data_IF_246062385628
#
_entry.id   IF_246062385628
#
_cell.length_a   1.000
_cell.length_b   1.000
_cell.length_c   1.000
_cell.angle_alpha   90.00
_cell.angle_beta   90.00
_cell.angle_gamma   90.00
#
_symmetry.space_group_name_H-M   'P 1'
#
loop_
_entity.id
_entity.type
_entity.pdbx_description
1 polymer ?
#
# COMPACT_ATOMS: atom_id res chain seq x y z
N UNK A 1 -15.96 10.26 -12.13
CA UNK A 1 -14.44 10.28 -11.35
C UNK A 1 -14.95 9.55 -9.74
N UNK A 2 -14.14 8.72 -9.23
CA UNK A 2 -14.36 8.24 -7.62
C UNK A 2 -14.05 9.13 -6.71
N UNK A 3 -15.34 9.08 -5.86
CA UNK A 3 -14.99 10.44 -4.67
C UNK A 3 -13.69 9.80 -3.60
N UNK A 4 -13.44 8.90 -3.46
CA UNK A 4 -11.74 8.94 -3.23
C UNK A 4 -10.54 9.00 -4.00
N UNK A 5 -10.72 9.06 -5.08
CA UNK A 5 -9.77 9.82 -6.19
C UNK A 5 -9.88 11.58 -6.05
N UNK A 6 -11.14 12.46 -5.68
CA UNK A 6 -10.90 13.43 -5.34
C UNK A 6 -10.63 13.57 -4.46
N UNK A 7 -10.68 13.12 -2.72
CA UNK A 7 -10.30 13.23 -2.00
C UNK A 7 -8.79 12.66 -1.77
N UNK A 8 -8.41 11.98 -2.39
CA UNK A 8 -6.51 11.60 -2.40
C UNK A 8 -6.24 12.93 -3.00
N UNK A 9 -6.72 13.58 -4.33
CA UNK A 9 -6.14 14.68 -5.12
C UNK A 9 -6.27 15.70 -4.35
N UNK A 10 -6.87 16.08 -3.80
CA UNK A 10 -7.08 17.06 -2.70
C UNK A 10 -6.59 16.74 -1.55
N UNK A 11 -5.67 15.70 -1.11
CA UNK A 11 -4.57 15.67 0.12
C UNK A 11 -3.15 15.99 -0.35
N UNK A 12 -2.64 15.41 -1.68
CA UNK A 12 -2.15 15.74 -2.41
C UNK A 12 -1.36 17.57 -2.46
N UNK A 13 -0.15 17.81 -1.72
CA UNK A 13 0.51 19.19 -2.20
C UNK A 13 0.94 19.51 -3.70
N UNK A 14 -0.11 19.04 -4.47
CA UNK A 14 0.16 18.99 -5.96
C UNK A 14 -1.18 19.58 -6.33
N UNK A 15 -1.37 21.13 -7.29
CA UNK A 15 -2.53 21.55 -7.85
C UNK A 15 -3.36 20.03 -9.13
N UNK A 16 -4.17 19.84 -9.00
CA UNK A 16 -5.07 18.98 -9.93
C UNK A 16 -4.11 19.25 -11.24
N UNK A 17 -4.37 20.57 -11.70
CA UNK A 17 -3.84 21.10 -13.08
C UNK A 17 -1.89 20.61 -13.33
N UNK A 18 -1.24 20.20 -11.80
CA UNK A 18 0.34 19.54 -12.26
C UNK A 18 0.60 17.94 -12.08
N UNK A 19 -0.64 17.51 -12.51
CA UNK A 19 -0.83 15.89 -13.22
C UNK A 19 -0.90 15.51 -14.49
N UNK A 20 0.23 14.81 -14.43
CA UNK A 20 -0.11 14.47 -16.48
C UNK A 20 -1.08 13.56 -16.37
N UNK A 21 -1.45 13.53 -17.63
CA UNK A 21 -2.86 12.39 -18.18
C UNK A 21 -2.10 11.06 -17.84
N UNK A 22 -0.99 10.30 -18.00
CA UNK A 22 -0.71 9.02 -17.73
C UNK A 22 -0.78 9.25 -16.31
N UNK A 23 -0.38 9.89 -15.32
CA UNK A 23 -0.65 9.70 -13.68
C UNK A 23 -2.01 9.81 -13.33
N UNK A 24 -2.64 10.77 -13.82
CA UNK A 24 -4.04 10.63 -13.72
C UNK A 24 -4.45 9.28 -13.77
N UNK A 25 -4.69 8.53 -15.28
CA UNK A 25 -5.08 6.96 -15.80
C UNK A 25 -4.54 6.27 -14.95
N UNK A 26 -2.79 6.57 -14.43
CA UNK A 26 -2.92 5.49 -13.10
C UNK A 26 -3.56 5.34 -12.26
N UNK A 27 -4.00 6.72 -11.57
CA UNK A 27 -4.65 6.66 -10.42
C UNK A 27 -5.98 6.06 -10.51
N UNK A 28 -6.75 6.31 -11.77
CA UNK A 28 -8.24 6.20 -12.27
C UNK A 28 -8.33 4.81 -12.35
N UNK A 29 -7.11 4.13 -13.53
CA UNK A 29 -7.67 2.47 -13.99
C UNK A 29 -6.61 1.63 -13.47
N UNK A 30 -5.54 2.23 -12.91
CA UNK A 30 -4.51 1.60 -12.77
C UNK A 30 -4.48 1.00 -11.02
N UNK A 31 -4.13 1.78 -10.38
CA UNK A 31 -4.19 1.54 -8.67
C UNK A 31 -5.53 1.53 -8.06
N UNK A 32 -6.60 2.76 -8.70
CA UNK A 32 -7.79 2.42 -8.04
C UNK A 32 -8.46 1.08 -8.23
N UNK A 33 -8.36 0.60 -9.70
CA UNK A 33 -9.11 -0.71 -9.46
C UNK A 33 -8.26 -1.82 -8.75
N UNK A 34 -7.32 -2.01 -8.70
CA UNK A 34 -6.20 -2.98 -8.16
C UNK A 34 -6.35 -2.63 -6.47
N UNK A 35 -6.58 -1.85 -6.27
CA UNK A 35 -7.00 -1.70 -4.68
C UNK A 35 -8.02 -1.03 -4.29
N UNK A 36 -9.37 -1.39 -4.64
CA UNK A 36 -10.35 -0.94 -4.44
C UNK A 36 -10.78 0.42 -4.11
N UNK A 37 -9.49 1.53 -4.91
CA UNK A 37 -9.73 3.14 -4.87
C UNK A 37 -9.51 3.11 -3.34
N UNK A 38 -8.72 2.62 -2.41
CA UNK A 38 -7.51 2.79 -1.46
C UNK A 38 -6.17 3.44 -2.11
N UNK A 39 -6.05 4.28 -1.59
CA UNK A 39 -4.90 5.46 -2.06
C UNK A 39 -4.51 5.71 -0.49
N UNK A 40 -4.68 4.58 0.61
CA UNK A 40 -3.89 4.88 1.69
C UNK A 40 -2.28 4.40 1.55
N UNK A 41 -1.40 5.46 1.73
CA UNK A 41 0.30 4.92 1.97
C UNK A 41 0.68 4.89 0.37
N UNK A 42 -0.21 5.32 -0.62
CA UNK A 42 0.20 6.06 -2.04
C UNK A 42 0.44 7.50 -1.70
N UNK A 43 1.56 7.99 -2.33
CA UNK A 43 2.47 9.35 -2.14
C UNK A 43 2.51 9.65 -3.33
N UNK A 44 2.34 10.93 -4.39
CA UNK A 44 2.61 11.20 -5.63
C UNK A 44 3.69 12.36 -4.99
N UNK A 45 4.27 12.28 -6.05
CA UNK A 45 5.09 13.59 -6.44
C UNK A 45 6.68 13.49 -5.02
N UNK A 46 6.92 12.25 -4.87
CA UNK A 46 8.27 11.76 -3.77
C UNK A 46 9.48 12.46 -4.24
N UNK A 47 10.08 13.42 -3.52
CA UNK A 47 11.48 14.21 -4.09
C UNK A 47 12.03 13.02 -3.13
N UNK A 48 13.45 12.88 -4.32
CA UNK A 48 14.29 11.82 -3.84
C UNK A 48 15.74 12.80 -3.77
N UNK A 49 16.19 13.05 -2.75
CA UNK A 49 17.56 14.02 -2.94
C UNK A 49 18.29 12.86 -3.38
N UNK A 50 18.93 12.88 -4.68
CA UNK A 50 20.31 12.61 -4.99
C UNK A 50 21.45 13.59 -4.31
N UNK A 51 22.12 12.93 -3.42
CA UNK A 51 23.47 13.35 -2.25
C UNK A 51 24.52 13.78 -3.85
N UNK A 52 24.37 14.37 -4.03
CA UNK A 52 25.75 15.43 -5.09
C UNK A 52 27.06 15.61 -3.61
N UNK A 53 28.16 15.26 -4.16
CA UNK A 53 29.03 15.98 -3.17
C UNK A 53 29.46 17.27 -3.17
N UNK A 54 28.82 17.80 -4.68
CA UNK A 54 28.87 19.29 -4.51
C UNK A 54 27.58 20.49 -4.26
N UNK A 55 26.45 20.02 -3.18
CA UNK A 55 25.85 20.64 -2.51
C UNK A 55 24.65 21.12 -3.55
N UNK A 56 24.27 20.56 -4.45
CA UNK A 56 23.42 21.24 -5.40
C UNK A 56 22.46 20.04 -5.72
N UNK A 57 21.70 19.47 -4.77
CA UNK A 57 20.58 18.46 -5.27
C UNK A 57 19.94 18.93 -6.43
N UNK A 58 20.05 18.15 -6.87
CA UNK A 58 18.88 18.14 -8.04
C UNK A 58 17.93 17.13 -8.08
N UNK A 59 16.45 17.71 -7.79
CA UNK A 59 15.62 17.13 -7.26
C UNK A 59 14.80 16.39 -8.75
N UNK A 60 15.28 15.16 -8.78
CA UNK A 60 14.26 14.10 -9.57
C UNK A 60 12.88 14.00 -9.07
N UNK A 61 12.04 14.02 -9.49
CA UNK A 61 10.80 13.93 -9.08
C UNK A 61 10.00 12.31 -9.41
N UNK A 62 9.84 11.16 -8.74
CA UNK A 62 9.23 9.91 -8.75
C UNK A 62 7.42 10.65 -8.96
N UNK A 63 6.79 9.38 -9.60
CA UNK A 63 5.25 10.43 -9.95
C UNK A 63 4.48 9.53 -8.33
N UNK A 64 5.22 8.39 -8.20
CA UNK A 64 4.62 7.90 -6.98
C UNK A 64 5.42 6.61 -6.15
N UNK A 65 5.07 6.92 -4.83
CA UNK A 65 5.64 6.13 -4.11
C UNK A 65 4.56 5.57 -2.99
N UNK A 66 4.83 4.32 -2.74
CA UNK A 66 3.56 3.23 -1.57
C UNK A 66 4.56 2.95 -0.53
N UNK A 67 4.31 3.83 0.32
CA UNK A 67 5.22 3.44 1.80
C UNK A 67 3.88 2.70 2.93
N UNK A 68 3.73 1.01 3.13
CA UNK A 68 3.58 0.24 4.05
C UNK A 68 3.41 -1.13 4.25
N UNK A 69 3.76 -1.20 5.84
CA UNK A 69 3.87 -2.48 6.47
C UNK A 69 5.13 -2.82 5.81
N UNK A 70 6.25 -2.08 5.76
CA UNK A 70 7.63 -2.07 5.31
C UNK A 70 7.70 -2.63 4.11
N UNK A 71 6.89 -2.05 3.26
CA UNK A 71 6.89 -2.39 1.60
C UNK A 71 7.56 -0.73 1.08
N UNK A 72 8.82 -0.72 0.84
CA UNK A 72 9.07 0.93 0.00
C UNK A 72 9.08 0.17 -1.40
N UNK A 73 7.79 0.64 -1.98
CA UNK A 73 7.55 0.62 -4.00
C UNK A 73 7.61 1.89 -4.30
N UNK A 74 8.26 1.78 -5.46
CA UNK A 74 8.40 2.90 -6.02
C UNK A 74 7.95 2.86 -7.27
N UNK A 75 6.71 3.91 -8.16
CA UNK A 75 6.59 3.89 -9.25
C UNK A 75 7.05 4.68 -9.85
N UNK A 76 7.75 4.70 -11.46
CA UNK A 76 7.40 5.64 -12.31
C UNK A 76 7.05 5.30 -13.60
N UNK A 77 5.97 6.53 -14.19
CA UNK A 77 5.95 6.26 -15.49
C UNK A 77 6.23 7.25 -16.51
N UNK A 78 6.72 6.40 -17.32
CA UNK A 78 7.65 7.08 -18.25
C UNK A 78 6.94 7.11 -19.73
N UNK A 79 7.28 8.75 -20.45
CA UNK A 79 6.95 8.91 -21.89
C UNK A 79 7.69 8.29 -22.53
N UNK A 80 7.42 7.83 -23.63
CA UNK A 80 8.24 6.71 -24.35
C UNK A 80 9.56 6.67 -24.81
N UNK A 81 10.74 6.64 -24.10
CA UNK A 81 12.16 6.71 -24.70
C UNK A 81 12.88 7.33 -26.15
N UNK A 82 11.73 6.66 -26.74
CA UNK A 82 12.15 6.52 -28.66
C UNK A 82 11.97 8.30 -28.58
N UNK A 83 11.31 9.05 -27.97
CA UNK A 83 11.03 10.35 -28.32
C UNK A 83 11.91 11.49 -27.72
N UNK A 84 12.48 11.18 -26.30
CA UNK A 84 13.55 12.10 -25.37
C UNK A 84 14.95 12.36 -26.40
N UNK A 85 15.09 12.75 -27.35
CA UNK A 85 15.82 13.57 -28.03
C UNK A 85 16.94 14.79 -27.21
N UNK A 86 16.30 14.76 -25.87
CA UNK A 86 16.56 16.17 -25.10
C UNK A 86 17.56 15.77 -23.24
N UNK A 87 17.93 14.28 -23.20
CA UNK A 87 18.47 14.34 -22.13
C UNK A 87 19.84 13.74 -22.88
N UNK A 88 20.67 14.63 -21.91
CA UNK A 88 22.43 14.57 -21.72
C UNK A 88 22.62 13.39 -21.37
N UNK A 89 23.90 12.91 -21.68
CA UNK A 89 24.66 11.32 -21.67
C UNK A 89 24.73 11.18 -20.04
N UNK A 90 25.33 12.49 -19.28
CA UNK A 90 25.49 12.64 -18.11
C UNK A 90 24.05 12.30 -16.98
N UNK A 91 22.90 13.13 -17.74
CA UNK A 91 21.90 13.09 -16.68
C UNK A 91 21.13 11.49 -17.04
N UNK A 92 21.27 11.06 -18.18
CA UNK A 92 20.84 9.55 -18.14
C UNK A 92 21.53 8.80 -16.72
N UNK A 93 23.27 8.92 -17.41
CA UNK A 93 24.22 8.02 -15.73
C UNK A 93 23.29 8.67 -14.44
N UNK A 94 23.09 9.97 -14.23
CA UNK A 94 22.97 10.67 -12.94
C UNK A 94 21.61 9.47 -12.47
N UNK A 95 20.67 9.39 -13.83
CA UNK A 95 19.24 8.74 -13.40
C UNK A 95 19.55 7.34 -13.21
N UNK A 96 20.36 6.72 -13.75
CA UNK A 96 20.27 5.38 -13.47
C UNK A 96 20.93 5.08 -12.24
N UNK A 97 22.06 5.77 -11.97
CA UNK A 97 23.06 5.41 -10.87
C UNK A 97 22.14 5.75 -9.62
N UNK A 98 21.05 6.85 -9.06
CA UNK A 98 19.81 6.91 -8.37
C UNK A 98 18.76 5.92 -8.21
N UNK A 99 18.60 5.54 -9.16
CA UNK A 99 17.29 4.18 -9.48
C UNK A 99 17.92 3.27 -8.80
N UNK A 100 19.57 2.84 -9.61
CA UNK A 100 20.31 2.05 -8.39
C UNK A 100 20.86 1.86 -6.63
N UNK A 101 20.63 2.78 -6.42
CA UNK A 101 20.57 3.14 -5.05
C UNK A 101 19.47 3.12 -4.40
N UNK A 102 18.15 3.51 -5.30
CA UNK A 102 17.02 3.33 -4.54
C UNK A 102 17.00 1.61 -4.22
N UNK A 103 17.12 0.79 -5.44
CA UNK A 103 17.26 -0.83 -5.21
C UNK A 103 17.94 -1.61 -4.03
N UNK A 104 19.17 -0.85 -4.22
CA UNK A 104 20.25 -1.44 -3.39
C UNK A 104 20.06 -0.90 -2.12
N UNK A 105 19.35 0.10 -1.54
CA UNK A 105 18.24 0.74 -0.82
C UNK A 105 16.97 0.01 -0.36
N UNK A 106 16.73 -1.38 -0.38
CA UNK A 106 15.45 -2.00 -0.65
C UNK A 106 14.08 -1.95 -1.19
N UNK A 107 14.21 -0.73 -1.80
CA UNK A 107 12.72 -0.28 -2.96
C UNK A 107 12.70 -1.15 -3.83
N UNK A 108 11.48 -1.69 -4.02
CA UNK A 108 10.86 -2.71 -5.25
C UNK A 108 10.33 -0.99 -5.78
N UNK A 109 10.78 -1.37 -7.46
CA UNK A 109 10.47 -0.29 -8.47
C UNK A 109 10.16 -0.65 -9.62
N UNK A 110 8.65 -0.34 -9.46
CA UNK A 110 8.33 -0.60 -10.92
C UNK A 110 7.97 0.50 -12.06
N UNK A 111 8.05 0.17 -13.24
CA UNK A 111 8.06 0.98 -14.50
C UNK A 111 6.91 1.05 -15.35
N UNK A 112 6.48 1.56 -16.05
CA UNK A 112 5.62 1.65 -16.43
C UNK A 112 5.61 2.67 -18.14
N UNK A 113 5.12 2.45 -19.05
CA UNK A 113 5.27 3.54 -19.95
C UNK A 113 3.98 4.00 -19.75
N UNK A 114 3.54 5.24 -20.47
CA UNK A 114 2.21 5.98 -20.17
C UNK A 114 1.24 5.29 -21.06
N UNK A 115 1.87 4.50 -22.47
CA UNK A 115 1.07 3.42 -22.80
C UNK A 115 0.78 2.55 -22.50
N UNK A 116 1.64 2.15 -22.06
CA UNK A 116 1.07 0.71 -21.25
C UNK A 116 -0.15 1.20 -20.18
N UNK A 117 0.01 2.50 -19.32
CA UNK A 117 -1.09 3.02 -18.40
C UNK A 117 -2.09 2.92 -19.02
N UNK A 118 -2.20 4.06 -19.87
CA UNK A 118 -3.70 4.26 -21.07
C UNK A 118 -4.18 3.00 -21.68
N UNK A 119 -3.20 2.09 -22.55
CA UNK A 119 -3.97 1.03 -23.23
C UNK A 119 -3.68 -0.14 -23.08
N UNK A 120 -3.24 -0.45 -21.74
CA UNK A 120 -2.94 -2.17 -21.02
C UNK A 120 -2.87 -2.15 -19.50
N UNK A 121 -3.90 -1.05 -18.84
CA UNK A 121 -4.17 -0.53 -17.48
C UNK A 121 -4.71 -2.05 -16.67
N UNK A 122 -4.91 -3.06 -17.46
CA UNK A 122 -5.06 -4.57 -16.49
C UNK A 122 -3.80 -5.00 -16.40
N UNK A 123 -2.69 -5.02 -17.48
CA UNK A 123 -1.31 -5.29 -17.10
C UNK A 123 -0.99 -4.82 -15.91
N UNK A 124 -0.77 -3.56 -16.00
CA UNK A 124 -0.15 -2.64 -15.19
C UNK A 124 -0.80 -3.67 -13.73
N UNK A 125 -2.05 -3.59 -13.66
CA UNK A 125 -2.84 -3.84 -12.53
C UNK A 125 -2.15 -5.17 -11.59
N UNK A 126 -2.24 -6.08 -12.71
CA UNK A 126 -2.19 -7.54 -12.54
C UNK A 126 -0.23 -7.54 -12.16
N UNK A 127 0.71 -6.50 -12.59
CA UNK A 127 1.88 -6.23 -12.29
C UNK A 127 2.18 -5.78 -10.80
N UNK A 128 1.63 -4.82 -10.71
CA UNK A 128 1.79 -4.38 -9.42
C UNK A 128 1.13 -5.61 -7.94
N UNK A 129 0.09 -6.09 -8.49
CA UNK A 129 -0.25 -7.05 -7.38
C UNK A 129 0.63 -8.20 -7.37
N UNK A 130 1.33 -8.65 -8.40
CA UNK A 130 1.94 -9.80 -8.22
C UNK A 130 3.73 -9.51 -7.49
N UNK A 131 3.92 -8.06 -8.31
CA UNK A 131 4.84 -7.54 -7.26
C UNK A 131 5.04 -7.34 -5.77
N UNK A 132 3.63 -6.69 -5.30
CA UNK A 132 3.63 -6.49 -4.24
C UNK A 132 3.18 -8.00 -3.49
N UNK A 133 2.77 -8.86 -4.05
CA UNK A 133 2.51 -10.59 -3.33
C UNK A 133 3.65 -11.00 -3.29
N UNK A 134 4.55 -10.89 -4.30
CA UNK A 134 5.66 -11.81 -4.36
C UNK A 134 6.94 -11.28 -2.97
N UNK A 135 6.74 -9.75 -3.12
CA UNK A 135 7.46 -9.21 -2.26
C UNK A 135 7.15 -9.85 -0.48
N UNK A 136 5.99 -9.56 -0.15
CA UNK A 136 5.33 -10.27 0.90
C UNK A 136 5.75 -11.79 0.91
N UNK A 137 5.85 -12.21 -0.29
CA UNK A 137 5.79 -14.08 -0.42
C UNK A 137 7.28 -13.88 0.23
N UNK A 138 8.36 -13.04 -0.26
CA UNK A 138 9.49 -13.23 0.00
C UNK A 138 10.20 -12.86 1.28
N UNK A 139 9.14 -12.37 1.73
CA UNK A 139 9.74 -11.56 3.32
C UNK A 139 9.28 -12.75 4.29
N UNK A 140 8.12 -13.63 3.87
CA UNK A 140 7.47 -14.70 4.62
C UNK A 140 8.45 -15.77 4.26
N UNK A 141 9.36 -15.71 3.68
CA UNK A 141 10.21 -17.16 3.18
C UNK A 141 11.74 -16.92 3.88
N UNK A 142 12.56 -15.61 3.62
CA UNK A 142 13.82 -15.20 3.64
C UNK A 142 14.03 -14.71 6.03
N UNK A 143 12.41 -14.23 6.47
CA UNK A 143 12.38 -14.44 7.46
C UNK A 143 11.53 -15.92 8.47
N UNK A 144 12.52 -16.73 8.91
CA UNK A 144 11.53 -17.19 10.25
C UNK A 144 11.47 -16.66 10.48
N UNK A 145 9.37 -16.91 10.79
CA UNK A 145 8.50 -15.75 11.09
C UNK A 145 8.62 -14.40 10.41
N UNK A 146 7.67 -13.51 9.51
CA UNK A 146 7.25 -11.87 9.79
C UNK A 146 7.19 -12.21 11.42
N UNK A 147 8.03 -11.03 11.67
CA UNK A 147 7.57 -11.04 13.23
C UNK A 147 6.24 -10.68 13.49
N UNK A 148 6.03 -11.80 14.09
CA UNK A 148 4.44 -12.42 14.34
C UNK A 148 3.88 -10.73 15.28
N UNK A 149 4.26 -10.14 15.84
CA UNK A 149 4.01 -8.84 16.20
C UNK A 149 3.95 -7.92 14.49
N UNK A 150 4.16 -8.09 13.61
CA UNK A 150 3.55 -6.78 12.57
C UNK A 150 2.71 -7.48 11.69
N UNK A 151 2.00 -8.23 11.72
CA UNK A 151 1.08 -9.14 10.84
C UNK A 151 0.11 -9.33 11.94
N UNK A 152 0.70 -9.45 13.38
CA UNK A 152 -1.02 -9.21 14.70
C UNK A 152 -0.94 -8.03 14.92
N UNK A 153 0.14 -6.87 14.62
CA UNK A 153 -0.36 -5.45 14.75
C UNK A 153 -1.38 -4.94 13.74
N UNK A 154 -1.09 -5.18 12.49
CA UNK A 154 -1.83 -5.03 11.46
C UNK A 154 -3.46 -6.19 11.65
N UNK A 155 -3.70 -6.65 12.02
CA UNK A 155 -4.93 -7.67 12.46
C UNK A 155 -5.57 -7.20 13.57
N UNK A 156 -4.92 -6.69 14.44
CA UNK A 156 -5.37 -5.78 15.88
C UNK A 156 -6.10 -4.23 14.78
N UNK A 157 -4.98 -3.66 14.31
CA UNK A 157 -5.63 -2.46 13.55
C UNK A 157 -6.53 -2.58 13.06
N UNK A 158 -6.99 -3.75 12.08
CA UNK A 158 -8.35 -3.83 11.38
C UNK A 158 -9.20 -4.19 12.07
N UNK A 159 -9.06 -5.29 12.92
CA UNK A 159 -10.18 -5.62 13.87
C UNK A 159 -10.75 -4.49 15.13
N UNK A 160 -10.05 -3.39 15.39
CA UNK A 160 -10.42 -2.20 16.19
C UNK A 160 -11.17 -1.43 15.48
N UNK A 161 -10.55 -1.07 13.72
CA UNK A 161 -11.47 -0.25 12.96
C UNK A 161 -12.82 -0.76 12.69
N UNK A 162 -12.86 -2.01 12.42
CA UNK A 162 -14.28 -2.96 12.35
C UNK A 162 -14.92 -2.60 13.25
N UNK A 163 -14.85 -2.99 14.49
CA UNK A 163 -15.37 -2.73 16.14
C UNK A 163 -15.99 -1.42 15.98
N UNK A 164 -15.45 -0.32 15.74
CA UNK A 164 -15.85 0.91 15.93
C UNK A 164 -16.97 1.24 14.80
N UNK A 165 -16.96 0.74 13.26
CA UNK A 165 -18.14 0.67 12.75
C UNK A 165 -19.20 -0.19 12.87
N UNK A 166 -19.11 -1.12 13.94
CA UNK A 166 -20.11 -2.13 14.33
C UNK A 166 -20.20 -1.70 16.03
N UNK A 167 -20.32 -0.32 16.30
CA UNK A 167 -20.84 -0.36 17.79
C UNK A 167 -20.30 -0.86 18.73
N UNK A 168 -18.34 -1.25 18.75
CA UNK A 168 -17.57 -1.90 19.25
C UNK A 168 -18.32 -3.44 19.37
N UNK A 169 -18.67 -3.90 19.19
CA UNK A 169 -19.36 -5.33 19.05
C UNK A 169 -19.09 -6.00 17.70
N UNK A 170 -17.89 -7.69 17.54
CA UNK A 170 -17.76 -7.98 16.59
C UNK A 170 -18.45 -9.68 17.23
N UNK A 171 -18.82 -10.10 15.86
CA UNK A 171 -19.02 -11.70 16.39
C UNK A 171 -17.93 -12.25 15.36
N UNK A 172 -17.47 -13.34 15.81
CA UNK A 172 -16.92 -14.18 14.43
C UNK A 172 -17.05 -14.43 13.78
N UNK A 173 -18.40 -14.47 12.91
CA UNK A 173 -19.02 -14.81 11.37
C UNK A 173 -18.64 -13.22 10.78
N UNK A 174 -18.91 -12.17 11.44
CA UNK A 174 -19.11 -11.16 10.70
C UNK A 174 -17.18 -10.82 10.31
N UNK A 175 -16.43 -11.33 11.13
CA UNK A 175 -14.83 -10.86 10.96
C UNK A 175 -14.64 -12.00 9.91
N UNK A 176 -15.26 -13.72 9.96
CA UNK A 176 -14.80 -14.21 9.02
C UNK A 176 -15.28 -13.68 7.34
N UNK A 177 -16.25 -13.40 7.65
CA UNK A 177 -16.97 -13.13 6.24
C UNK A 177 -16.52 -11.83 5.72
N UNK A 178 -15.65 -10.79 6.55
CA UNK A 178 -15.21 -9.57 6.49
C UNK A 178 -14.05 -9.65 5.47
N UNK A 179 -12.81 -10.83 5.75
CA UNK A 179 -11.67 -11.07 5.98
C UNK A 179 -11.49 -12.25 4.88
N UNK A 180 -12.57 -12.66 4.47
CA UNK A 180 -13.03 -14.23 3.67
C UNK A 180 -12.25 -15.01 4.22
N UNK A 181 -12.10 -15.27 5.63
CA UNK A 181 -11.46 -16.53 6.27
C UNK A 181 -12.31 -17.41 6.76
N UNK A 182 -11.50 -18.68 7.39
CA UNK A 182 -12.40 -19.72 8.25
C UNK A 182 -12.95 -19.24 9.67
N UNK A 183 -14.43 -19.83 9.84
CA UNK A 183 -14.50 -19.49 11.12
C UNK A 183 -13.46 -19.93 12.45
N UNK A 184 -13.12 -20.84 12.27
CA UNK A 184 -12.36 -20.95 13.20
C UNK A 184 -11.06 -20.30 13.29
N UNK A 185 -10.52 -19.35 12.06
CA UNK A 185 -9.39 -18.59 12.16
C UNK A 185 -9.77 -17.34 12.63
N UNK A 186 -11.10 -16.74 12.50
CA UNK A 186 -11.47 -15.49 12.95
C UNK A 186 -11.64 -15.70 14.68
N UNK A 187 -12.19 -16.43 14.76
CA UNK A 187 -11.90 -17.01 16.69
C UNK A 187 -11.06 -17.14 16.91
N UNK A 188 -9.72 -17.57 16.31
CA UNK A 188 -8.37 -17.52 16.73
C UNK A 188 -7.72 -16.09 17.13
N UNK A 189 -8.29 -15.35 15.83
CA UNK A 189 -7.66 -13.98 16.01
C UNK A 189 -8.79 -12.97 17.43
N UNK A 190 -9.81 -13.12 17.22
CA UNK A 190 -10.29 -12.99 18.17
C UNK A 190 -10.32 -13.35 19.97
N UNK A 191 -9.74 -14.66 20.32
CA UNK A 191 -9.59 -15.01 21.00
C UNK A 191 -7.78 -14.30 21.70
N UNK A 192 -6.78 -14.48 20.69
CA UNK A 192 -5.20 -13.60 20.67
C UNK A 192 -5.84 -12.30 21.50
N UNK A 193 -6.24 -10.99 20.84
CA UNK A 193 -6.50 -10.05 21.08
C UNK A 193 -7.66 -9.88 22.52
N UNK A 194 -8.48 -10.80 22.55
CA UNK A 194 -9.06 -10.83 24.17
C UNK A 194 -7.60 -11.22 25.35
N UNK A 195 -6.87 -11.86 25.01
CA UNK A 195 -6.13 -12.16 25.83
C UNK A 195 -5.02 -11.28 26.32
N UNK A 196 -4.99 -10.09 24.74
CA UNK A 196 -4.09 -9.08 24.97
C UNK A 196 -4.80 -7.44 25.73
N UNK A 197 -6.02 -8.23 26.02
CA UNK A 197 -6.72 -7.29 26.64
C UNK A 197 -7.56 -5.95 25.72
N UNK A 198 -7.39 -6.29 24.53
CA UNK A 198 -8.39 -5.15 23.32
C UNK A 198 -9.82 -5.80 23.27
N UNK A 199 -9.92 -7.24 23.61
CA UNK A 199 -11.03 -7.51 23.55
C UNK A 199 -11.96 -8.42 24.55
N UNK A 200 -13.01 -8.19 25.10
CA UNK A 200 -13.91 -8.63 26.32
C UNK A 200 -14.85 -9.68 25.48
N UNK A 201 -14.12 -10.80 25.80
CA UNK A 201 -15.42 -11.69 25.08
C UNK A 201 -16.66 -12.14 26.26
N UNK A 202 -17.89 -11.96 25.27
CA UNK A 202 -18.95 -12.13 26.08
C UNK A 202 -19.92 -13.59 25.66
N UNK A 203 -19.88 -14.34 26.74
CA UNK A 203 -20.40 -15.70 26.63
C UNK A 203 -22.10 -15.73 26.34
N UNK A 204 -22.46 -16.40 25.61
CA UNK A 204 -23.92 -16.70 25.38
C UNK A 204 -24.36 -17.41 26.54
N UNK A 205 -25.73 -17.82 26.81
CA UNK A 205 -26.52 -19.08 27.89
C UNK A 205 -25.96 -19.94 28.01
N UNK A 206 -25.29 -20.61 27.11
CA UNK A 206 -24.91 -21.88 26.32
C UNK A 206 -23.37 -22.11 26.99
N UNK A 207 -22.22 -21.08 27.13
CA UNK A 207 -20.87 -21.00 27.44
C UNK A 207 -20.14 -20.87 26.35
N UNK A 208 -20.67 -20.53 25.20
CA UNK A 208 -19.93 -20.51 24.01
C UNK A 208 -19.86 -18.96 24.17
N UNK A 209 -18.44 -18.36 23.59
CA UNK A 209 -18.07 -17.17 23.69
C UNK A 209 -18.49 -16.75 22.36
N UNK A 210 -20.05 -16.17 21.99
CA UNK A 210 -20.57 -15.59 20.71
C UNK A 210 -20.22 -13.63 20.28
N UNK A 211 -19.78 -13.74 21.24
CA UNK A 211 -19.85 -11.40 20.92
C UNK A 211 -18.05 -11.48 21.40
N UNK A 212 -17.84 -10.23 20.96
CA UNK A 212 -16.37 -9.91 21.66
C UNK A 212 -16.58 -8.07 21.27
N UNK A 213 -16.70 -7.34 22.39
CA UNK A 213 -16.53 -6.71 22.83
C UNK A 213 -15.12 -5.55 22.93
N UNK A 214 -14.92 -4.58 22.09
CA UNK A 214 -13.90 -3.41 22.20
C UNK A 214 -13.54 -2.91 23.64
N UNK A 215 -12.33 -3.05 24.18
CA UNK A 215 -12.41 -2.57 25.57
C UNK A 215 -12.55 -1.31 25.39
N UNK A 216 -12.33 -0.71 26.74
CA UNK A 216 -12.32 1.05 26.89
C UNK A 216 -11.32 1.36 26.95
N UNK A 217 -10.14 0.24 27.07
CA UNK A 217 -8.61 1.28 26.74
C UNK A 217 -7.86 0.47 25.47
N UNK A 218 -8.41 0.31 24.52
CA UNK A 218 -8.12 -0.26 23.23
C UNK A 218 -7.92 1.27 22.34
#
# INVERSE_FOLDING_TARGET
MNPNLIRYSQQQCRQENDWTRSELLFLEQVWGPAFQYDYHGLQAGFPYEVCEESHKAHQDWVQFMYNRFNLKLLIEITDCPLLSSSISQEELNKRWTAHNQLVLSGWLVLRFSADQVENEPHHCQRQIKQAIGHWWSQQSKTELQPQDADIWKLRRSLLIQMARQRNGILKPRDVADAFQMTSRAAVNWLKRFQAEGIFIGEASNHNRLTRYRLSSHA
#
